data_IF_793890219352
#
_entry.id   IF_793890219352
#
_cell.length_a   1.000
_cell.length_b   1.000
_cell.length_c   1.000
_cell.angle_alpha   90.00
_cell.angle_beta   90.00
_cell.angle_gamma   90.00
#
_symmetry.space_group_name_H-M   'P 1'
#
loop_
_entity.id
_entity.type
_entity.pdbx_description
1 polymer ?
#
# COMPACT_ATOMS: atom_id res chain seq x y z
N UNK A 1 -4.97 19.71 10.28
CA UNK A 1 -4.34 19.98 11.46
C UNK A 1 -3.00 18.86 11.09
N UNK A 2 -1.85 18.82 11.81
CA UNK A 2 -0.84 17.77 11.47
C UNK A 2 -1.23 16.70 11.87
N UNK A 3 -2.05 16.45 13.23
CA UNK A 3 -2.29 15.25 13.64
C UNK A 3 -3.25 14.41 12.52
N UNK A 4 -3.95 15.12 12.24
CA UNK A 4 -5.25 14.57 10.74
C UNK A 4 -4.36 14.06 9.50
N UNK A 5 -2.86 14.81 9.11
CA UNK A 5 -2.66 14.42 8.16
C UNK A 5 -1.82 13.09 8.43
N UNK A 6 -1.42 13.45 9.35
CA UNK A 6 -0.60 11.88 9.37
C UNK A 6 -1.25 11.05 10.08
N UNK A 7 -2.65 10.76 10.25
CA UNK A 7 -3.39 9.50 10.55
C UNK A 7 -4.40 9.26 9.35
N UNK A 8 -4.11 10.17 8.67
CA UNK A 8 -5.09 9.68 7.02
C UNK A 8 -3.85 8.95 6.48
N UNK A 9 -2.63 9.19 6.42
CA UNK A 9 -1.76 8.83 5.57
C UNK A 9 -1.10 7.04 5.94
N UNK A 10 -1.47 7.05 7.55
CA UNK A 10 -1.10 6.27 8.45
C UNK A 10 -2.77 4.71 8.00
N UNK A 11 -3.69 5.34 8.01
CA UNK A 11 -4.47 4.26 7.92
C UNK A 11 -4.43 4.10 6.54
N UNK A 12 -4.37 5.42 5.23
CA UNK A 12 -3.69 4.52 4.01
C UNK A 12 -2.36 3.27 3.79
N UNK A 13 -1.55 3.73 4.33
CA UNK A 13 -0.68 2.94 4.27
C UNK A 13 -1.00 1.65 4.68
N UNK A 14 -1.99 1.16 5.54
CA UNK A 14 -2.32 0.05 6.17
C UNK A 14 -3.41 -0.39 5.88
N UNK A 15 -4.22 -0.02 5.14
CA UNK A 15 -5.47 0.03 4.44
C UNK A 15 -5.95 -0.92 3.77
N UNK A 16 -4.48 -1.14 2.54
CA UNK A 16 -4.55 -2.04 1.34
C UNK A 16 -4.77 -4.17 2.51
N UNK A 17 -4.35 -3.67 3.27
CA UNK A 17 -3.56 -5.28 3.67
C UNK A 17 -5.01 -5.21 5.01
N UNK A 18 -6.24 -4.64 5.19
CA UNK A 18 -7.75 -5.16 5.61
C UNK A 18 -8.59 -5.95 5.24
N UNK A 19 -8.01 -6.85 3.48
CA UNK A 19 -8.09 -7.82 3.06
C UNK A 19 -7.64 -8.98 3.78
N UNK A 20 -6.64 -9.24 5.10
CA UNK A 20 -6.10 -10.08 5.10
C UNK A 20 -6.65 -10.44 7.06
N UNK A 21 -8.42 -9.46 7.21
CA UNK A 21 -9.16 -10.15 7.82
C UNK A 21 -10.00 -10.85 6.86
N UNK A 22 -10.34 -11.00 5.69
CA UNK A 22 -11.01 -12.29 4.80
C UNK A 22 -10.26 -13.06 4.95
N UNK A 23 -9.04 -12.60 4.42
CA UNK A 23 -8.39 -13.85 3.80
C UNK A 23 -8.29 -14.98 4.67
N UNK A 24 -7.84 -14.13 6.46
CA UNK A 24 -7.97 -15.39 7.39
C UNK A 24 -9.34 -16.13 8.29
N UNK A 25 -10.44 -14.88 8.03
CA UNK A 25 -11.62 -15.51 8.43
C UNK A 25 -12.77 -15.64 7.63
N UNK A 26 -12.73 -15.63 6.01
CA UNK A 26 -13.60 -16.30 5.34
C UNK A 26 -13.07 -16.74 4.28
N UNK A 27 -11.78 -16.05 3.36
CA UNK A 27 -11.44 -16.85 2.79
C UNK A 27 -10.64 -18.68 2.68
N UNK A 28 -10.68 -18.90 3.59
CA UNK A 28 -9.93 -19.81 4.14
C UNK A 28 -8.51 -20.19 3.72
N UNK A 29 -7.84 -19.10 3.48
CA UNK A 29 -6.69 -18.43 2.84
C UNK A 29 -6.33 -19.39 1.33
N UNK A 30 -7.86 -19.70 0.22
CA UNK A 30 -7.68 -20.14 -0.48
C UNK A 30 -7.36 -19.31 -1.90
N UNK A 31 -7.13 -18.03 -1.84
CA UNK A 31 -6.55 -16.82 -2.77
C UNK A 31 -5.19 -15.94 -2.14
N UNK A 32 -4.49 -15.66 -2.97
CA UNK A 32 -3.62 -15.51 -2.35
C UNK A 32 -3.47 -13.68 -2.38
N UNK A 33 -3.76 -13.36 -1.02
CA UNK A 33 -4.16 -11.54 -0.45
C UNK A 33 -4.29 -10.70 -1.98
N UNK A 34 -3.02 -10.38 -2.26
CA UNK A 34 -2.29 -9.50 -3.49
C UNK A 34 -3.46 -9.45 -4.53
N UNK A 35 -4.23 -10.50 -5.07
CA UNK A 35 -5.38 -10.75 -5.75
C UNK A 35 -6.57 -10.52 -5.69
N UNK A 36 -7.28 -10.20 -4.21
CA UNK A 36 -8.23 -8.59 -3.99
C UNK A 36 -7.49 -7.10 -4.84
N UNK A 37 -8.62 -6.88 -4.83
CA UNK A 37 -8.80 -6.06 -5.72
C UNK A 37 -8.48 -4.25 -4.45
N UNK A 38 -7.73 -4.76 -3.12
CA UNK A 38 -7.29 -3.71 -2.54
C UNK A 38 -5.61 -3.40 -2.91
N UNK A 39 -5.33 -4.68 -3.73
CA UNK A 39 -3.70 -4.78 -4.02
C UNK A 39 -3.78 -4.19 -5.53
N UNK A 40 -4.90 -3.51 -6.35
CA UNK A 40 -4.88 -3.18 -7.56
C UNK A 40 -4.22 -1.68 -7.94
N UNK A 41 -3.40 -1.22 -9.10
CA UNK A 41 -3.53 0.15 -8.85
C UNK A 41 -4.53 0.24 -10.00
N UNK A 42 -5.00 -0.72 -10.68
CA UNK A 42 -6.38 -0.08 -11.56
C UNK A 42 -7.77 0.43 -10.09
N UNK A 43 -7.73 -0.21 -9.21
CA UNK A 43 -8.73 0.54 -8.17
C UNK A 43 -8.21 1.55 -7.84
N UNK A 44 -6.82 2.16 -7.25
CA UNK A 44 -6.26 3.00 -6.37
C UNK A 44 -6.09 4.31 -7.39
N UNK A 45 -5.44 4.47 -8.78
CA UNK A 45 -5.05 4.98 -9.60
C UNK A 45 -6.50 5.77 -9.60
N UNK A 46 -7.32 5.50 -10.15
CA UNK A 46 -9.10 5.96 -10.33
C UNK A 46 -9.06 6.89 -9.03
N UNK A 47 -9.13 6.53 -7.90
CA UNK A 47 -9.60 7.31 -6.76
C UNK A 47 -8.89 8.49 -6.70
N UNK A 48 -7.14 8.12 -6.63
CA UNK A 48 -6.52 8.98 -6.41
C UNK A 48 -6.70 10.21 -7.43
N UNK A 49 -6.78 9.68 -8.51
CA UNK A 49 -6.98 11.20 -9.65
C UNK A 49 -8.06 11.81 -9.50
N UNK A 50 -9.49 11.19 -9.70
CA UNK A 50 -10.49 11.61 -9.26
C UNK A 50 -11.00 12.72 -8.22
N UNK A 51 -10.10 12.23 -7.11
CA UNK A 51 -9.85 13.36 -5.61
C UNK A 51 -8.84 13.98 -5.77
N UNK A 52 -8.09 14.09 -6.65
CA UNK A 52 -6.92 15.43 -7.39
C UNK A 52 -7.30 16.51 -7.67
N UNK A 53 -8.21 15.66 -9.05
CA UNK A 53 -9.01 16.89 -10.00
C UNK A 53 -9.62 17.54 -8.88
N UNK A 54 -10.94 16.85 -8.20
CA UNK A 54 -11.84 17.53 -7.64
C UNK A 54 -11.21 18.70 -6.38
N UNK A 55 -10.07 18.12 -6.13
CA UNK A 55 -9.02 18.78 -4.61
C UNK A 55 -8.89 20.42 -5.57
N UNK A 56 -8.09 20.28 -7.30
CA UNK A 56 -7.66 20.86 -7.54
C UNK A 56 -8.68 21.78 -8.12
N UNK A 57 -9.74 21.63 -8.92
CA UNK A 57 -11.17 22.26 -9.30
C UNK A 57 -12.02 22.96 -8.24
N UNK A 58 -11.85 22.29 -6.90
CA UNK A 58 -12.41 22.91 -5.79
C UNK A 58 -11.38 24.39 -5.15
N UNK A 59 -10.61 24.74 -5.77
CA UNK A 59 -9.46 25.54 -5.59
C UNK A 59 -8.53 25.04 -4.28
N UNK A 60 -8.43 23.70 -4.10
CA UNK A 60 -7.66 23.29 -2.65
C UNK A 60 -8.67 23.42 -2.00
N UNK A 61 -9.54 24.25 -1.88
CA UNK A 61 -10.76 23.78 -0.53
C UNK A 61 -11.47 22.59 0.07
N UNK A 62 -11.36 21.86 -0.97
CA UNK A 62 -12.05 20.59 -0.37
C UNK A 62 -11.19 19.43 1.13
N UNK A 63 -11.57 19.18 1.78
CA UNK A 63 -11.12 18.90 2.80
C UNK A 63 -11.31 17.15 2.83
N UNK A 64 -12.13 16.85 2.39
CA UNK A 64 -12.45 15.89 1.46
C UNK A 64 -12.00 15.28 1.01
N UNK A 65 -11.56 16.46 -0.46
CA UNK A 65 -10.70 15.54 -1.24
C UNK A 65 -9.24 15.62 -1.05
N UNK A 66 -8.81 16.24 -0.43
CA UNK A 66 -7.40 16.50 0.34
C UNK A 66 -6.90 14.96 1.15
N UNK A 67 -8.70 14.78 1.88
CA UNK A 67 -8.09 13.22 2.34
C UNK A 67 -8.05 11.83 1.57
N UNK A 68 -8.72 12.28 1.06
CA UNK A 68 -9.16 10.82 -0.18
C UNK A 68 -7.32 10.89 -0.92
N UNK A 69 -7.32 11.87 -1.44
CA UNK A 69 -5.87 11.98 -2.23
C UNK A 69 -4.76 11.51 -0.80
N UNK A 70 -4.52 11.97 0.31
CA UNK A 70 -3.41 11.63 0.95
C UNK A 70 -3.38 10.15 1.21
N UNK A 71 -4.61 9.25 1.58
CA UNK A 71 -5.21 7.96 1.78
C UNK A 71 -4.64 7.13 0.45
N UNK A 72 -5.32 7.82 -0.85
CA UNK A 72 -5.01 6.72 -1.92
C UNK A 72 -3.54 6.75 -2.21
N UNK A 73 -2.87 7.95 -1.84
CA UNK A 73 -1.57 8.09 -2.32
C UNK A 73 -0.52 7.26 -1.32
N UNK A 74 -1.55 7.34 -0.19
CA UNK A 74 -0.12 6.04 1.15
C UNK A 74 -0.69 4.47 0.33
N UNK A 75 -1.87 4.30 0.00
CA UNK A 75 -2.07 3.01 -0.25
C UNK A 75 -1.24 2.69 -1.72
N UNK A 76 -1.24 3.51 -2.92
CA UNK A 76 -0.39 3.83 -3.68
C UNK A 76 1.01 2.85 -3.37
N UNK A 77 1.57 4.18 -2.51
CA UNK A 77 2.67 3.91 -2.06
C UNK A 77 3.25 2.30 -1.40
N UNK A 78 1.65 1.85 -0.81
CA UNK A 78 2.12 0.67 -0.04
C UNK A 78 2.15 -0.95 -0.93
N UNK A 79 1.18 -0.82 -1.95
CA UNK A 79 1.11 -1.39 -3.01
C UNK A 79 2.75 -1.32 -3.89
N UNK A 80 3.15 -0.37 -4.36
CA UNK A 80 4.51 0.11 -5.19
C UNK A 80 5.59 -1.10 -4.34
N UNK A 81 5.28 -0.94 -2.54
CA UNK A 81 6.65 -1.84 -2.30
C UNK A 81 6.61 -2.89 -1.92
N UNK A 82 5.14 -3.49 -2.15
CA UNK A 82 4.61 -5.03 -2.36
C UNK A 82 5.63 -5.39 -3.80
N UNK A 83 5.23 -4.94 -4.71
CA UNK A 83 5.67 -5.24 -5.57
C UNK A 83 6.98 -5.60 -5.96
N UNK A 84 8.22 -5.12 -4.77
CA UNK A 84 9.37 -5.07 -4.50
C UNK A 84 10.04 -6.49 -4.23
N UNK A 85 9.16 -7.38 -3.54
CA UNK A 85 9.24 -8.90 -3.35
C UNK A 85 7.68 -9.77 -3.57
N UNK A 86 7.01 -9.45 -3.37
CA UNK A 86 5.62 -9.93 -3.52
C UNK A 86 4.62 -9.83 -4.82
N UNK A 87 4.20 -11.17 -4.94
CA UNK A 87 3.41 -11.07 -5.79
C UNK A 87 1.86 -10.20 -6.29
N UNK A 88 1.80 -9.04 -7.02
CA UNK A 88 1.19 -8.05 -7.09
C UNK A 88 0.25 -8.69 -8.64
N UNK A 89 -0.88 -8.21 -8.41
CA UNK A 89 -1.97 -8.41 -9.54
C UNK A 89 -2.34 -6.87 -10.41
N UNK A 90 -1.60 -6.12 -10.41
CA UNK A 90 -1.71 -4.25 -10.70
C UNK A 90 -2.19 -4.23 -11.47
N UNK A 91 -2.78 -4.30 -12.82
CA UNK A 91 -3.51 -4.07 -13.45
C UNK A 91 -4.31 -5.18 -13.64
N UNK A 92 -4.83 -5.72 -12.65
CA UNK A 92 -6.75 -6.51 -12.57
C UNK A 92 -7.36 -5.50 -12.42
N UNK A 93 -8.76 -6.12 -12.81
CA UNK A 93 -9.28 -7.25 -13.83
C UNK A 93 -9.00 -7.38 -14.93
N UNK A 94 -8.27 -6.33 -15.41
CA UNK A 94 -8.48 -6.13 -16.98
C UNK A 94 -7.02 -7.50 -17.66
N UNK A 95 -5.68 -7.34 -16.70
CA UNK A 95 -4.80 -8.51 -16.85
C UNK A 95 -4.71 -9.41 -15.46
N UNK A 96 -4.63 -10.91 -15.89
CA UNK A 96 -4.99 -11.79 -14.54
C UNK A 96 -3.39 -12.22 -14.81
N UNK A 97 -2.49 -11.15 -14.44
CA UNK A 97 -0.78 -10.99 -14.22
C UNK A 97 -0.33 -10.85 -12.88
N UNK A 98 0.42 -11.38 -12.46
CA UNK A 98 1.45 -11.22 -10.98
C UNK A 98 2.39 -10.13 -11.61
N UNK A 99 2.82 -9.37 -11.02
CA UNK A 99 3.96 -8.71 -11.14
C UNK A 99 4.51 -8.61 -9.93
N UNK A 100 5.98 -8.96 -10.01
CA UNK A 100 7.14 -8.90 -8.71
C UNK A 100 8.45 -8.01 -9.48
N UNK A 101 9.13 -7.40 -8.59
CA UNK A 101 10.82 -7.22 -9.13
C UNK A 101 11.36 -7.78 -8.80
N UNK A 102 11.56 -8.41 -7.83
CA UNK A 102 12.77 -9.45 -7.14
C UNK A 102 12.16 -10.66 -6.62
N UNK A 103 12.74 -11.61 -6.51
CA UNK A 103 12.10 -13.36 -6.19
C UNK A 103 13.10 -13.02 -4.81
N UNK A 104 12.15 -13.70 -3.92
CA UNK A 104 12.72 -14.06 -2.40
C UNK A 104 13.03 -15.62 -2.26
N UNK A 105 14.20 -16.00 -2.76
CA UNK A 105 14.68 -17.09 -2.07
C UNK A 105 14.34 -17.93 -0.75
N UNK A 106 13.16 -19.11 -0.89
CA UNK A 106 13.01 -19.22 0.34
C UNK A 106 14.14 -20.52 0.91
N UNK A 107 14.89 -19.78 1.96
CA UNK A 107 16.17 -20.72 2.75
C UNK A 107 16.09 -20.98 4.09
N UNK A 108 14.78 -19.87 4.80
CA UNK A 108 14.52 -19.78 6.12
C UNK A 108 13.19 -20.70 6.48
N UNK A 109 13.01 -20.79 7.61
CA UNK A 109 11.27 -20.79 8.05
C UNK A 109 11.26 -20.46 9.39
N UNK A 110 9.98 -19.76 10.08
CA UNK A 110 8.99 -19.46 8.78
C UNK A 110 9.41 -18.95 7.41
N UNK A 111 8.58 -18.81 6.69
CA UNK A 111 8.74 -18.20 5.34
C UNK A 111 8.75 -16.47 5.06
N UNK A 112 8.63 -15.88 6.53
CA UNK A 112 8.35 -14.73 6.74
C UNK A 112 9.85 -14.26 6.78
N UNK A 113 10.72 -14.87 7.44
CA UNK A 113 12.68 -15.28 7.58
C UNK A 113 13.13 -14.81 6.72
N UNK A 114 12.44 -15.21 5.60
CA UNK A 114 13.18 -15.18 4.07
C UNK A 114 12.93 -13.68 3.50
N UNK A 115 11.63 -13.13 3.79
CA UNK A 115 11.71 -11.44 3.79
C UNK A 115 12.43 -10.22 4.81
N UNK A 116 12.59 -10.53 5.79
CA UNK A 116 13.23 -9.82 6.70
C UNK A 116 14.40 -9.86 6.39
N UNK A 117 15.26 -11.08 5.80
CA UNK A 117 16.48 -11.24 5.71
C UNK A 117 16.60 -11.13 4.28
N UNK A 118 16.05 -11.06 3.38
CA UNK A 118 16.15 -10.15 2.19
C UNK A 118 16.32 -8.48 2.39
N UNK A 119 17.56 -7.85 0.90
CA UNK A 119 17.71 -6.35 1.30
C UNK A 119 16.81 -5.71 0.96
N UNK A 120 15.72 -5.78 0.28
CA UNK A 120 14.52 -4.80 0.07
C UNK A 120 13.42 -4.75 1.25
N UNK A 121 14.00 -5.27 2.41
CA UNK A 121 13.54 -5.07 3.90
C UNK A 121 14.38 -3.96 3.94
N UNK A 122 15.68 -3.52 3.98
CA UNK A 122 16.34 -2.50 4.52
C UNK A 122 15.58 -1.14 3.90
N UNK A 123 14.56 -1.48 2.21
CA UNK A 123 14.35 0.20 1.95
C UNK A 123 13.23 0.69 3.42
N UNK A 124 12.35 -0.68 3.88
CA UNK A 124 11.06 -0.74 4.40
C UNK A 124 11.77 -0.07 5.95
N UNK A 125 12.93 -0.37 6.55
CA UNK A 125 13.61 0.39 7.36
C UNK A 125 14.18 2.11 7.15
N UNK A 126 14.27 2.14 6.24
CA UNK A 126 14.80 3.38 5.76
C UNK A 126 14.01 4.45 5.63
N UNK A 127 12.83 3.99 4.98
CA UNK A 127 10.89 4.75 5.14
C UNK A 127 10.67 4.88 6.41
N UNK A 128 10.69 4.11 7.49
CA UNK A 128 10.40 4.21 8.92
C UNK A 128 10.90 4.93 9.83
N UNK A 129 12.38 4.82 8.78
CA UNK A 129 13.50 5.61 9.63
C UNK A 129 13.60 7.16 9.36
N UNK A 130 13.29 7.49 8.24
CA UNK A 130 13.36 8.88 7.72
C UNK A 130 11.97 9.46 8.39
N UNK A 131 10.68 8.77 8.45
CA UNK A 131 9.42 8.47 9.00
C UNK A 131 9.68 9.26 10.35
N UNK A 132 10.37 8.43 10.95
CA UNK A 132 10.71 8.55 12.54
C UNK A 132 11.32 10.18 12.90
N UNK A 133 12.70 9.97 12.07
CA UNK A 133 13.16 11.32 12.03
C UNK A 133 12.09 12.46 11.79
N UNK A 134 11.54 12.39 11.01
CA UNK A 134 10.18 13.62 10.69
C UNK A 134 9.33 14.16 11.44
N UNK A 135 9.01 13.16 12.40
CA UNK A 135 8.04 13.14 13.37
C UNK A 135 8.76 13.67 14.58
N UNK A 136 10.09 13.55 15.26
CA UNK A 136 11.30 13.94 15.77
C UNK A 136 11.23 15.45 15.77
N UNK A 137 11.39 15.89 14.37
CA UNK A 137 11.78 17.13 14.37
C UNK A 137 10.51 18.42 14.35
N UNK A 138 9.70 17.67 14.52
CA UNK A 138 8.30 18.29 14.63
C UNK A 138 7.76 18.84 15.68
#
# INVERSE_FOLDING_TARGET
SKKAFFTIIMIGAVFPDIDLFYFYLFDNRSVHHHKYFLHWFSFWIPIFLISYFYFKFSKYTSRLALAIVLLSSAALLHISLDTFVGDVWLFAPFIDKPYVFFEVTSRYQPWWLNFIFHWSFFVEIIICFIAFILYLKK
#
